data_IF_509239438438
#
_entry.id   IF_509239438438
#
_cell.length_a   1.000
_cell.length_b   1.000
_cell.length_c   1.000
_cell.angle_alpha   90.00
_cell.angle_beta   90.00
_cell.angle_gamma   90.00
#
_symmetry.space_group_name_H-M   'P 1'
#
loop_
_entity.id
_entity.type
_entity.pdbx_description
1 polymer ?
#
# COMPACT_ATOMS: atom_id res chain seq x y z
N UNK A 1 17.29 -30.62 51.52
CA UNK A 1 16.19 -29.74 50.40
C UNK A 1 16.11 -28.54 50.34
N UNK A 2 16.93 -28.58 48.62
CA UNK A 2 16.94 -26.92 48.24
C UNK A 2 16.19 -26.99 47.11
N UNK A 3 15.19 -26.08 47.13
CA UNK A 3 14.13 -25.98 46.04
C UNK A 3 14.62 -24.82 45.39
N UNK A 4 15.05 -25.34 44.20
CA UNK A 4 15.55 -24.47 42.86
C UNK A 4 13.85 -23.58 42.04
N UNK A 5 14.35 -22.49 42.02
CA UNK A 5 13.58 -21.64 41.67
C UNK A 5 14.17 -21.41 40.18
N UNK A 6 13.01 -21.54 39.43
CA UNK A 6 13.38 -21.65 38.15
C UNK A 6 12.36 -20.04 37.63
N UNK A 7 12.90 -19.17 36.97
CA UNK A 7 12.58 -18.31 36.55
C UNK A 7 11.68 -18.33 35.34
N UNK A 8 10.55 -18.68 35.63
CA UNK A 8 9.16 -18.61 34.76
C UNK A 8 9.73 -17.20 33.64
N UNK A 9 10.63 -17.82 32.44
CA UNK A 9 10.68 -16.70 31.48
C UNK A 9 9.26 -17.03 30.37
N UNK A 10 8.06 -16.23 31.29
CA UNK A 10 7.29 -15.43 30.46
C UNK A 10 7.73 -14.61 29.26
N UNK A 11 7.75 -15.68 27.79
CA UNK A 11 7.96 -14.68 26.73
C UNK A 11 6.64 -13.57 26.30
N UNK A 12 6.31 -12.77 27.03
CA UNK A 12 5.60 -11.91 26.66
C UNK A 12 5.71 -11.16 24.85
N UNK A 13 5.53 -12.43 24.36
CA UNK A 13 4.83 -11.84 22.72
C UNK A 13 4.07 -11.22 23.01
N UNK A 14 3.91 -9.91 22.79
CA UNK A 14 3.11 -8.91 22.75
C UNK A 14 2.50 -9.78 21.42
N UNK A 15 1.40 -9.77 21.26
CA UNK A 15 0.43 -10.12 20.35
C UNK A 15 -0.01 -8.93 20.08
N UNK A 16 0.75 -8.10 19.13
CA UNK A 16 0.31 -7.12 17.99
C UNK A 16 -1.36 -6.94 17.65
N UNK A 17 -1.86 -6.35 18.23
CA UNK A 17 -3.08 -6.27 17.74
C UNK A 17 -3.21 -5.82 16.53
N UNK A 18 -3.69 -6.13 15.71
CA UNK A 18 -3.50 -5.91 14.08
C UNK A 18 -5.37 -5.17 14.38
N UNK A 19 -5.35 -3.91 14.28
CA UNK A 19 -6.43 -3.19 13.47
C UNK A 19 -6.94 -3.84 11.78
N UNK A 20 -7.83 -3.89 11.42
CA UNK A 20 -8.43 -4.15 10.37
C UNK A 20 -9.30 -2.91 9.86
N UNK A 21 -10.01 -2.75 8.69
CA UNK A 21 -10.88 -1.98 8.48
C UNK A 21 -11.25 -2.56 6.60
N UNK A 22 -12.41 -2.47 6.23
CA UNK A 22 -12.77 -2.45 4.78
C UNK A 22 -14.01 -1.38 4.91
N UNK A 23 -13.13 -1.15 3.26
CA UNK A 23 -13.51 0.17 2.66
C UNK A 23 -14.42 -0.06 1.29
N UNK A 24 -15.70 0.41 1.43
CA UNK A 24 -16.08 -0.14 -0.44
C UNK A 24 -15.95 1.04 -0.82
N UNK A 25 -15.44 1.00 -2.45
CA UNK A 25 -14.94 1.82 -3.27
C UNK A 25 -15.18 1.59 -4.50
N UNK A 26 -14.81 2.44 -5.64
CA UNK A 26 -15.22 2.04 -6.87
C UNK A 26 -14.41 0.97 -7.63
N UNK A 27 -13.20 0.70 -7.09
CA UNK A 27 -12.14 -0.27 -7.67
C UNK A 27 -12.49 -2.00 -6.79
N UNK A 28 -13.48 -1.93 -5.62
CA UNK A 28 -14.14 -3.11 -4.90
C UNK A 28 -13.74 -2.47 -3.58
N UNK A 29 -14.02 -3.87 -2.82
CA UNK A 29 -13.39 -3.69 -1.61
C UNK A 29 -12.25 -3.90 -1.06
N UNK A 30 -11.52 -2.62 -0.58
CA UNK A 30 -10.35 -2.53 -0.58
C UNK A 30 -10.31 -3.26 1.49
N UNK A 31 -9.38 -4.00 1.84
CA UNK A 31 -9.09 -4.12 3.13
C UNK A 31 -7.90 -3.22 3.92
N UNK A 32 -7.53 -3.00 5.00
CA UNK A 32 -6.72 -2.13 5.53
C UNK A 32 -6.51 -2.71 6.80
N UNK A 33 -4.85 -2.90 6.70
CA UNK A 33 -4.25 -3.17 8.22
C UNK A 33 -3.43 -2.31 8.37
N UNK A 34 -3.31 -2.42 10.04
CA UNK A 34 -2.59 -1.42 11.32
C UNK A 34 -2.48 -2.26 12.41
N UNK A 35 -1.26 -1.80 12.63
CA UNK A 35 -0.72 -1.77 14.31
C UNK A 35 -0.98 -0.31 14.80
N UNK A 36 -0.47 -0.40 16.27
CA UNK A 36 -0.67 0.64 16.66
C UNK A 36 0.60 1.82 16.63
N UNK A 37 1.51 1.34 15.58
CA UNK A 37 2.49 1.97 14.99
C UNK A 37 2.28 2.27 13.87
N UNK A 38 1.41 2.28 12.93
CA UNK A 38 1.06 3.06 11.40
C UNK A 38 0.20 1.75 10.75
N UNK A 39 -0.08 1.67 9.25
CA UNK A 39 -0.60 0.85 8.27
C UNK A 39 0.51 0.05 7.94
N UNK A 40 -0.11 -1.48 7.87
CA UNK A 40 0.57 -2.52 7.74
C UNK A 40 0.72 -3.15 6.08
N UNK A 41 -0.71 -2.76 5.48
CA UNK A 41 -1.46 -3.61 4.09
C UNK A 41 -2.47 -2.67 3.76
N UNK A 42 -2.38 -2.51 2.44
CA UNK A 42 -3.57 -2.21 2.07
C UNK A 42 -4.09 -2.90 0.24
N UNK A 43 -5.10 -3.63 0.46
CA UNK A 43 -4.63 -4.71 -0.67
C UNK A 43 -6.75 -4.61 -1.16
N UNK A 44 -6.68 -5.04 -2.06
CA UNK A 44 -8.06 -5.35 -2.92
C UNK A 44 -8.63 -7.25 -2.48
N UNK A 45 -9.54 -6.83 -2.21
CA UNK A 45 -10.16 -8.08 -2.14
C UNK A 45 -11.19 -8.87 -3.38
N UNK A 46 -10.60 -9.82 -3.69
CA UNK A 46 -11.14 -10.95 -4.58
C UNK A 46 -12.93 -10.24 -4.73
N UNK A 47 -13.27 -10.11 -5.74
CA UNK A 47 -14.71 -10.03 -6.25
C UNK A 47 -15.57 -10.85 -5.90
N UNK A 48 -16.98 -10.49 -4.69
CA UNK A 48 -17.69 -11.35 -3.80
C UNK A 48 -17.45 -11.99 -2.45
N UNK A 49 -15.90 -11.53 -2.44
CA UNK A 49 -15.63 -12.12 -0.75
C UNK A 49 -16.61 -11.12 0.12
N UNK A 50 -17.04 -11.99 0.90
CA UNK A 50 -18.07 -11.49 2.02
C UNK A 50 -17.20 -11.03 3.16
N UNK A 51 -17.16 -9.96 3.66
CA UNK A 51 -16.41 -9.72 4.56
C UNK A 51 -17.37 -8.96 5.73
N UNK A 52 -16.71 -9.52 7.37
CA UNK A 52 -17.36 -8.94 8.15
C UNK A 52 -17.43 -7.59 8.68
N UNK A 53 -18.44 -6.69 8.65
CA UNK A 53 -18.57 -5.17 8.73
C UNK A 53 -17.66 -5.25 10.14
N UNK A 54 -16.47 -5.25 10.18
CA UNK A 54 -15.61 -4.74 11.48
C UNK A 54 -15.58 -2.79 11.63
N UNK A 55 -16.00 -2.08 12.12
CA UNK A 55 -15.77 -1.04 12.45
C UNK A 55 -14.60 -0.70 13.23
N UNK A 56 -13.75 0.11 12.22
CA UNK A 56 -12.23 0.60 13.05
C UNK A 56 -12.57 0.98 14.82
N UNK A 57 -11.85 0.76 15.10
CA UNK A 57 -11.97 2.01 16.49
C UNK A 57 -11.63 2.99 16.28
N UNK A 58 -12.44 4.43 16.77
CA UNK A 58 -12.47 5.38 16.72
C UNK A 58 -10.71 6.51 16.92
N UNK A 59 -10.46 7.06 15.87
CA UNK A 59 -9.11 7.27 15.85
C UNK A 59 -7.64 6.33 15.59
N UNK A 60 -8.39 5.14 15.80
CA UNK A 60 -7.37 4.10 14.87
C UNK A 60 -6.58 4.44 13.84
N UNK A 61 -5.83 3.96 13.61
CA UNK A 61 -4.44 4.56 11.97
C UNK A 61 -5.43 3.56 10.92
N UNK A 62 -6.22 2.41 11.20
CA UNK A 62 -7.01 2.13 10.11
C UNK A 62 -8.16 2.85 9.90
N UNK A 63 -9.04 3.51 11.17
CA UNK A 63 -9.77 4.65 10.77
C UNK A 63 -9.45 6.34 10.22
N UNK A 64 -8.49 6.59 10.34
CA UNK A 64 -7.43 7.45 9.85
C UNK A 64 -7.33 7.23 8.44
N UNK A 65 -6.90 5.91 7.51
CA UNK A 65 -6.94 5.42 6.64
C UNK A 65 -8.06 5.64 5.84
N UNK A 66 -9.19 4.99 6.11
CA UNK A 66 -10.44 4.62 5.72
C UNK A 66 -10.70 5.98 5.26
N UNK A 67 -11.02 7.00 5.96
CA UNK A 67 -11.60 8.37 6.05
C UNK A 67 -10.60 8.65 4.88
N UNK A 68 -9.25 9.05 4.91
CA UNK A 68 -8.56 9.43 3.98
C UNK A 68 -8.31 9.38 2.62
N UNK A 69 -8.95 7.77 2.55
CA UNK A 69 -9.21 6.55 1.32
C UNK A 69 -10.33 7.91 0.64
N UNK A 70 -11.43 7.85 1.59
CA UNK A 70 -12.96 8.09 0.95
C UNK A 70 -12.54 9.30 0.76
N UNK A 71 -11.59 10.69 1.16
CA UNK A 71 -11.77 11.79 0.86
C UNK A 71 -10.82 11.45 -1.02
N UNK A 72 -9.95 10.64 -1.19
CA UNK A 72 -9.15 10.54 -2.30
C UNK A 72 -10.26 9.96 -3.56
N UNK A 73 -10.88 8.62 -2.91
CA UNK A 73 -11.80 8.50 -3.84
C UNK A 73 -12.65 9.53 -4.51
N UNK A 74 -13.23 10.49 -3.24
CA UNK A 74 -13.64 11.52 -4.03
C UNK A 74 -13.05 12.69 -4.67
N UNK A 75 -12.42 12.54 -4.82
CA UNK A 75 -11.47 13.78 -5.43
C UNK A 75 -10.61 15.16 -4.59
N UNK A 76 -11.17 14.48 -2.91
CA UNK A 76 -10.67 15.50 -2.31
C UNK A 76 -9.36 15.74 -2.17
N UNK A 77 -8.96 14.66 -1.96
CA UNK A 77 -7.41 14.27 -1.17
C UNK A 77 -6.34 13.95 -1.77
N UNK A 78 -5.02 14.46 -1.91
CA UNK A 78 -4.10 14.24 -3.19
C UNK A 78 -2.52 13.89 -2.30
N UNK A 79 -2.86 13.90 -1.10
CA UNK A 79 -1.36 13.38 -0.28
C UNK A 79 -2.12 12.58 0.58
N UNK A 80 -1.45 11.89 1.57
CA UNK A 80 -1.58 10.84 2.68
C UNK A 80 -0.93 11.26 3.88
N UNK A 81 -1.61 11.85 4.95
CA UNK A 81 -0.69 11.77 6.27
C UNK A 81 -1.40 10.31 7.12
N UNK A 82 -0.45 9.52 7.18
CA UNK A 82 -0.49 8.21 7.56
C UNK A 82 0.67 8.06 8.53
N UNK A 83 1.02 7.22 9.39
CA UNK A 83 2.38 6.60 9.67
C UNK A 83 2.23 5.20 9.47
N UNK A 84 3.77 5.20 8.93
CA UNK A 84 3.41 3.47 8.38
C UNK A 84 4.27 2.89 8.61
N UNK A 85 4.02 1.14 8.78
CA UNK A 85 4.35 0.16 9.59
C UNK A 85 4.95 -1.16 8.99
N UNK A 86 5.50 -0.94 7.44
CA UNK A 86 5.61 -1.84 6.44
C UNK A 86 7.08 -2.39 6.60
N UNK A 87 6.99 -3.89 6.70
CA UNK A 87 8.76 -4.34 6.65
C UNK A 87 9.23 -4.21 5.35
N UNK A 88 10.41 -3.41 4.77
CA UNK A 88 11.01 -3.58 3.13
C UNK A 88 12.72 -3.49 3.89
N UNK A 89 13.15 -3.50 2.77
CA UNK A 89 14.30 -3.63 3.38
C UNK A 89 15.33 -3.23 1.71
N UNK A 90 17.08 -2.79 1.99
CA UNK A 90 17.90 -2.89 1.24
C UNK A 90 17.11 -1.96 -0.15
N UNK A 91 16.81 -2.62 -1.65
CA UNK A 91 16.75 -1.92 -3.03
C UNK A 91 15.01 -1.78 -2.56
N UNK A 92 14.20 -2.86 -2.36
CA UNK A 92 13.00 -2.86 -2.33
C UNK A 92 13.08 -1.29 -1.30
N UNK A 93 13.38 -1.15 -0.28
CA UNK A 93 12.72 0.27 0.91
C UNK A 93 13.15 1.51 -0.42
N UNK A 94 14.87 1.18 -1.09
CA UNK A 94 15.41 2.44 -1.64
C UNK A 94 13.85 2.90 -2.69
N UNK A 95 13.54 2.28 -3.43
CA UNK A 95 12.28 1.66 -4.44
C UNK A 95 10.85 2.50 -3.83
N UNK A 96 10.42 2.11 -2.93
CA UNK A 96 9.27 2.17 -2.02
C UNK A 96 9.60 4.05 -1.78
N UNK A 97 10.71 4.15 -0.88
CA UNK A 97 10.72 5.38 -0.86
C UNK A 97 10.62 6.72 -1.49
N UNK A 98 11.49 6.44 -3.11
CA UNK A 98 10.82 6.70 -4.08
C UNK A 98 9.74 6.92 -4.51
N UNK A 99 9.21 5.89 -4.77
CA UNK A 99 7.39 6.12 -5.06
C UNK A 99 6.72 6.71 -4.35
N UNK A 100 7.15 7.40 -3.01
CA UNK A 100 5.76 8.04 -2.25
C UNK A 100 6.28 9.01 -2.19
N UNK A 101 7.16 10.05 -3.34
CA UNK A 101 7.61 11.12 -4.00
C UNK A 101 7.34 11.33 -5.21
N UNK A 102 6.39 10.23 -5.92
CA UNK A 102 5.71 10.74 -7.04
C UNK A 102 4.68 11.68 -7.12
N UNK A 103 4.56 13.06 -7.49
CA UNK A 103 3.07 13.90 -7.33
C UNK A 103 1.98 13.08 -7.38
N UNK A 104 0.77 13.36 -7.06
CA UNK A 104 -0.26 13.25 -7.52
C UNK A 104 -0.26 13.70 -8.99
N UNK A 105 -1.33 13.05 -9.96
CA UNK A 105 -1.69 13.37 -11.16
C UNK A 105 -0.31 13.06 -12.50
N UNK A 106 1.63 12.66 -11.85
CA UNK A 106 2.20 12.63 -12.23
C UNK A 106 2.78 11.00 -12.64
N UNK A 107 3.36 10.54 -13.33
CA UNK A 107 4.01 9.09 -13.44
C UNK A 107 5.11 9.26 -14.00
N UNK A 108 6.27 8.08 -13.83
CA UNK A 108 6.95 7.84 -13.95
C UNK A 108 7.06 6.56 -14.68
N UNK A 109 8.62 6.75 -15.41
CA UNK A 109 8.72 5.40 -15.90
C UNK A 109 9.47 4.09 -14.43
N UNK A 110 9.34 2.38 -15.14
CA UNK A 110 10.10 1.80 -14.20
C UNK A 110 11.88 2.42 -14.48
N UNK A 111 12.32 2.54 -15.62
CA UNK A 111 13.79 2.99 -15.32
C UNK A 111 14.11 4.45 -14.87
N UNK A 112 12.89 5.25 -14.82
CA UNK A 112 13.18 6.26 -13.81
C UNK A 112 13.23 6.30 -12.63
N UNK A 113 12.11 5.49 -12.22
CA UNK A 113 11.91 5.11 -10.52
C UNK A 113 13.11 3.57 -10.67
N UNK A 114 13.62 3.43 -11.55
CA UNK A 114 15.32 2.56 -11.03
C UNK A 114 16.29 3.38 -10.52
N UNK A 115 16.32 3.90 -11.87
CA UNK A 115 17.46 5.19 -11.62
C UNK A 115 17.14 6.02 -10.48
N UNK A 116 16.66 6.78 -10.30
CA UNK A 116 15.69 7.59 -8.78
C UNK A 116 16.43 6.24 -7.14
N UNK A 117 16.14 5.38 -7.31
CA UNK A 117 16.49 4.64 -6.36
C UNK A 117 17.86 3.75 -6.52
N UNK A 118 19.10 4.79 -7.23
CA UNK A 118 20.16 4.06 -7.81
C UNK A 118 20.42 3.04 -8.04
N UNK A 119 19.73 2.50 -9.32
CA UNK A 119 19.87 1.27 -10.05
C UNK A 119 19.39 1.45 -11.06
N UNK A 120 19.91 2.39 -11.95
CA UNK A 120 19.32 2.67 -13.12
C UNK A 120 19.23 1.12 -14.10
N UNK A 121 20.10 0.30 -13.88
CA UNK A 121 19.31 -0.71 -14.39
C UNK A 121 18.86 -1.58 -14.07
N UNK A 122 18.03 -1.43 -12.99
CA UNK A 122 17.20 -2.49 -12.39
C UNK A 122 15.26 -2.21 -12.66
N UNK A 123 15.04 -2.08 -13.36
CA UNK A 123 13.72 -1.59 -14.42
C UNK A 123 12.97 -2.74 -13.70
N UNK A 124 13.42 -3.91 -14.18
CA UNK A 124 13.13 -5.61 -13.75
C UNK A 124 12.32 -5.74 -12.05
N UNK A 125 13.64 -5.33 -11.32
CA UNK A 125 13.53 -5.37 -10.28
C UNK A 125 12.57 -4.53 -9.65
N UNK A 126 12.40 -3.17 -10.32
CA UNK A 126 11.30 -1.88 -9.46
C UNK A 126 9.96 -2.97 -10.28
N UNK A 127 9.43 -3.64 -10.87
CA UNK A 127 8.31 -4.12 -11.40
C UNK A 127 8.11 -5.18 -10.49
N UNK A 128 8.86 -5.92 -10.10
CA UNK A 128 8.85 -6.91 -8.67
C UNK A 128 8.20 -5.98 -7.63
N UNK A 129 8.87 -5.35 -6.82
CA UNK A 129 8.97 -4.38 -6.11
C UNK A 129 6.92 -3.67 -6.04
N UNK A 130 6.73 -3.20 -6.79
CA UNK A 130 5.39 -2.66 -7.47
C UNK A 130 4.56 -3.70 -7.47
N UNK A 131 4.80 -4.87 -7.60
CA UNK A 131 3.65 -6.24 -7.40
C UNK A 131 3.47 -6.56 -6.13
N UNK A 132 4.82 -6.30 -5.24
CA UNK A 132 4.31 -6.83 -4.00
C UNK A 132 3.96 -5.13 -2.78
N UNK A 133 3.90 -4.06 -3.46
CA UNK A 133 3.47 -3.43 -2.85
C UNK A 133 2.36 -3.45 -1.69
N UNK A 134 2.44 -3.24 -0.47
CA UNK A 134 2.00 -3.51 0.73
C UNK A 134 1.31 -2.41 0.65
N UNK A 135 0.61 -1.29 0.20
CA UNK A 135 0.15 0.16 0.37
C UNK A 135 -0.43 0.12 -0.84
N UNK A 136 -0.93 -0.31 -1.23
CA UNK A 136 -1.54 0.09 -2.52
C UNK A 136 -2.44 1.65 -2.35
N UNK A 137 -2.59 2.76 -3.18
CA UNK A 137 -2.94 3.71 -3.92
C UNK A 137 -2.05 4.56 -2.78
N UNK A 138 -1.73 4.51 -1.30
CA UNK A 138 -0.57 5.23 -0.70
C UNK A 138 0.70 5.39 -0.92
N UNK A 139 0.93 3.77 -1.46
CA UNK A 139 2.54 4.22 -2.12
C UNK A 139 1.58 3.87 -3.87
N UNK A 140 2.07 4.77 -4.47
CA UNK A 140 1.49 5.23 -5.69
C UNK A 140 1.81 4.21 -6.97
N UNK A 141 1.63 2.36 -6.64
CA UNK A 141 2.16 2.01 -8.00
C UNK A 141 1.87 2.11 -9.11
N UNK A 142 0.40 2.50 -9.02
CA UNK A 142 -0.53 2.87 -10.37
C UNK A 142 0.17 4.14 -11.29
N UNK A 143 1.44 5.10 -10.69
CA UNK A 143 1.55 5.83 -10.99
C UNK A 143 3.23 5.50 -11.99
N UNK A 144 3.53 4.28 -11.49
CA UNK A 144 4.56 3.92 -12.11
C UNK A 144 4.27 2.86 -13.94
N UNK A 145 4.38 3.48 -14.91
CA UNK A 145 3.88 3.34 -16.46
C UNK A 145 5.08 2.74 -16.83
N UNK A 146 5.26 2.17 -18.07
CA UNK A 146 6.20 1.71 -19.08
C UNK A 146 6.35 3.09 -19.52
N UNK A 147 7.82 2.75 -20.33
CA UNK A 147 8.92 4.04 -20.60
C UNK A 147 8.21 4.82 -22.04
N UNK A 148 7.03 3.56 -23.02
CA UNK A 148 6.33 3.74 -23.98
C UNK A 148 5.22 4.75 -23.65
N UNK A 149 4.80 4.64 -22.68
CA UNK A 149 3.42 5.11 -21.81
C UNK A 149 2.37 4.33 -21.64
N UNK A 150 2.81 3.07 -21.67
CA UNK A 150 2.04 2.09 -22.07
C UNK A 150 1.93 1.54 -20.13
N UNK A 151 0.32 1.21 -19.93
CA UNK A 151 0.51 0.67 -18.69
C UNK A 151 0.86 -1.04 -18.84
N UNK A 152 1.85 -1.28 -17.55
CA UNK A 152 2.12 -2.43 -17.61
C UNK A 152 1.57 -3.04 -15.97
N UNK A 153 1.49 -4.62 -15.94
CA UNK A 153 0.81 -5.13 -14.54
C UNK A 153 0.93 -3.77 -12.97
N UNK A 154 -0.44 -4.53 -12.87
CA UNK A 154 -1.43 -3.66 -11.48
C UNK A 154 -1.88 -4.62 -10.62
N UNK A 155 -1.02 -5.01 -9.35
CA UNK A 155 -1.96 -6.42 -8.64
C UNK A 155 -1.87 -7.60 -9.19
N UNK A 156 -2.21 -8.36 -8.11
CA UNK A 156 -1.85 -10.20 -8.34
C UNK A 156 -3.26 -9.89 -9.33
N UNK A 157 -4.52 -9.54 -9.41
CA UNK A 157 -5.69 -9.64 -9.33
C UNK A 157 -6.36 -9.62 -10.53
N UNK A 158 -6.81 -10.24 -11.53
CA UNK A 158 -6.94 -10.19 -13.29
C UNK A 158 -7.38 -8.90 -13.71
N UNK A 159 -8.16 -8.10 -12.89
CA UNK A 159 -8.51 -6.62 -13.59
C UNK A 159 -7.33 -5.49 -13.16
N UNK A 160 -6.29 -5.60 -12.76
CA UNK A 160 -5.66 -4.91 -12.35
C UNK A 160 -5.32 -3.56 -13.20
N UNK A 161 -5.28 -3.73 -14.36
CA UNK A 161 -4.70 -3.16 -15.47
C UNK A 161 -5.79 -2.22 -15.76
N UNK A 162 -7.23 -2.15 -15.38
CA UNK A 162 -8.80 -1.72 -15.11
C UNK A 162 -8.18 -0.51 -14.07
N UNK A 163 -8.46 -0.88 -12.97
CA UNK A 163 -7.82 -0.41 -11.66
C UNK A 163 -6.62 0.95 -11.83
N UNK A 164 -5.04 0.22 -12.52
CA UNK A 164 -4.61 1.23 -12.46
C UNK A 164 -5.04 2.43 -13.48
N UNK A 165 -5.59 2.04 -14.53
CA UNK A 165 -5.94 3.36 -15.25
C UNK A 165 -7.06 3.73 -14.75
N UNK A 166 -8.26 3.77 -13.95
CA UNK A 166 -9.22 4.22 -12.99
C UNK A 166 -8.25 5.17 -12.24
N UNK A 167 -7.58 4.84 -11.58
CA UNK A 167 -6.62 5.77 -10.58
C UNK A 167 -6.24 6.90 -11.01
N UNK A 168 -5.36 6.39 -12.42
CA UNK A 168 -4.44 7.46 -13.10
C UNK A 168 -5.37 8.54 -13.61
N UNK A 169 -6.71 8.26 -14.18
CA UNK A 169 -7.78 9.56 -15.30
C UNK A 169 -8.04 10.08 -13.74
N UNK A 170 -8.68 9.41 -12.36
CA UNK A 170 -9.17 9.80 -11.47
C UNK A 170 -8.09 11.21 -10.72
N UNK A 171 -6.72 10.85 -11.13
CA UNK A 171 -5.53 11.65 -11.03
C UNK A 171 -5.59 12.59 -12.12
N UNK A 172 -6.46 12.96 -13.00
CA UNK A 172 -6.12 13.74 -14.27
C UNK A 172 -5.28 13.09 -15.23
N UNK A 173 -4.40 12.49 -14.96
CA UNK A 173 -3.42 11.56 -16.24
C UNK A 173 -4.17 11.33 -17.40
N UNK A 174 -3.82 12.07 -18.38
CA UNK A 174 -4.31 11.51 -20.01
C UNK A 174 -3.49 10.40 -20.51
N UNK A 175 -4.49 9.02 -20.63
CA UNK A 175 -3.54 8.25 -21.02
C UNK A 175 -3.92 8.04 -22.08
N UNK A 176 -2.68 8.18 -23.44
CA UNK A 176 -2.58 7.89 -25.14
C UNK A 176 -2.96 6.10 -25.26
#
# INVERSE_FOLDING_TARGET
MRESCRPSYSHFMATRERQHAYLGTPLGTLEIEGSERGLTQIDLLPAGERVSASRPAPGSVVAKAAGQLEEYFAGKRREFDLPLDYEAGGFERQVLDQLARVPYGKTVSYGELAAMAGSPRAARAVGSVMRHNPLMIVMPCHRVIGADGSLRGYGGLGSGLEHKRWLLELEGVSLS
#
